data_IF_932182694953
#
_entry.id   IF_932182694953
#
_cell.length_a   1.000
_cell.length_b   1.000
_cell.length_c   1.000
_cell.angle_alpha   90.00
_cell.angle_beta   90.00
_cell.angle_gamma   90.00
#
_symmetry.space_group_name_H-M   'P 1'
#
loop_
_entity.id
_entity.type
_entity.pdbx_description
1 polymer ?
#
# COMPACT_ATOMS: atom_id res chain seq x y z
N UNK A 1 20.34 -6.48 -26.75
CA UNK A 1 21.27 -6.62 -25.78
C UNK A 1 22.97 -5.95 -25.81
N UNK A 2 23.50 -6.09 -27.30
CA UNK A 2 24.47 -5.04 -27.41
C UNK A 2 24.47 -3.39 -26.96
N UNK A 3 22.86 -2.77 -27.15
CA UNK A 3 23.17 -1.68 -26.77
C UNK A 3 23.65 -1.74 -24.51
N UNK A 4 23.28 -2.43 -24.02
CA UNK A 4 23.16 -2.47 -22.85
C UNK A 4 24.95 -2.29 -22.99
N UNK A 5 25.79 -3.04 -22.93
CA UNK A 5 27.31 -3.57 -23.41
C UNK A 5 27.41 -2.14 -23.84
N UNK A 6 27.81 -1.31 -25.07
CA UNK A 6 28.01 -0.44 -25.60
C UNK A 6 28.48 0.83 -24.76
N UNK A 7 26.70 1.00 -23.84
CA UNK A 7 26.04 2.01 -22.97
C UNK A 7 26.94 2.03 -21.58
N UNK A 8 27.65 0.30 -21.67
CA UNK A 8 27.97 0.10 -20.25
C UNK A 8 26.85 0.21 -18.98
N UNK A 9 25.48 -0.15 -19.58
CA UNK A 9 24.56 -0.19 -18.56
C UNK A 9 24.31 -1.33 -17.00
N UNK A 10 24.47 -0.84 -16.31
CA UNK A 10 23.95 -1.35 -14.89
C UNK A 10 22.77 -2.09 -15.00
N UNK A 11 22.41 -3.34 -14.95
CA UNK A 11 21.00 -3.47 -14.29
C UNK A 11 21.10 -4.27 -13.28
N UNK A 12 20.10 -3.64 -12.08
CA UNK A 12 20.26 -4.43 -10.85
C UNK A 12 18.87 -4.54 -10.41
N UNK A 13 18.44 -5.74 -9.51
CA UNK A 13 17.44 -5.83 -9.15
C UNK A 13 17.69 -6.07 -7.66
N UNK A 14 16.64 -5.49 -6.74
CA UNK A 14 16.50 -5.30 -4.98
C UNK A 14 15.50 -5.57 -4.70
N UNK A 15 15.09 -6.15 -4.09
CA UNK A 15 13.81 -6.45 -2.76
C UNK A 15 13.61 -5.52 -2.03
N UNK A 16 12.19 -5.19 -1.72
CA UNK A 16 11.79 -4.29 -0.57
C UNK A 16 12.60 -4.74 0.98
N UNK A 17 12.24 -5.54 1.31
CA UNK A 17 12.81 -6.22 2.61
C UNK A 17 14.36 -5.77 2.82
N UNK A 18 14.84 -5.94 1.77
CA UNK A 18 16.64 -5.35 2.26
C UNK A 18 16.77 -3.84 2.70
N UNK A 19 15.58 -3.06 2.43
CA UNK A 19 15.54 -1.72 2.94
C UNK A 19 14.62 -1.26 3.77
N UNK A 20 14.28 -2.52 4.89
CA UNK A 20 13.34 -2.00 5.75
C UNK A 20 13.57 -1.08 7.07
N UNK A 21 14.95 -1.18 6.93
CA UNK A 21 16.15 -0.38 7.81
C UNK A 21 15.28 1.11 7.64
N UNK A 22 15.55 1.88 5.85
CA UNK A 22 15.01 3.05 6.01
C UNK A 22 13.65 3.29 6.01
N UNK A 23 12.62 2.25 5.69
CA UNK A 23 11.49 2.33 5.76
C UNK A 23 10.45 3.60 6.29
N UNK A 24 11.06 3.96 7.50
CA UNK A 24 10.39 4.82 8.45
C UNK A 24 10.84 6.42 8.01
N UNK A 25 11.86 6.34 7.75
CA UNK A 25 12.29 7.75 7.25
C UNK A 25 11.73 7.99 5.68
N UNK A 26 11.50 6.79 4.99
CA UNK A 26 11.07 6.81 3.24
C UNK A 26 9.68 7.63 4.02
N UNK A 27 8.64 6.56 4.48
CA UNK A 27 7.59 7.35 5.11
C UNK A 27 6.80 8.47 5.73
N UNK A 28 8.11 9.01 6.78
CA UNK A 28 7.93 10.59 6.74
C UNK A 28 7.79 11.14 5.43
N UNK A 29 8.98 11.14 4.42
CA UNK A 29 9.10 12.07 3.48
C UNK A 29 7.87 11.66 2.36
N UNK A 30 7.76 11.01 2.26
CA UNK A 30 6.64 10.97 1.60
C UNK A 30 5.20 11.13 1.98
N UNK A 31 4.79 11.38 2.91
CA UNK A 31 3.68 11.82 3.83
C UNK A 31 3.98 13.16 3.63
N UNK A 32 4.93 13.49 3.77
CA UNK A 32 5.11 15.25 3.55
C UNK A 32 4.52 15.56 2.43
N UNK A 33 5.51 15.26 1.12
CA UNK A 33 4.88 15.10 -0.29
C UNK A 33 3.48 15.19 -0.39
N UNK A 34 2.92 13.83 -0.30
CA UNK A 34 1.69 13.64 -0.13
C UNK A 34 0.74 15.13 0.22
N UNK A 35 0.67 15.40 1.73
CA UNK A 35 0.20 16.49 2.45
C UNK A 35 0.23 18.07 1.67
N UNK A 36 1.87 17.75 0.73
CA UNK A 36 2.09 19.32 0.20
C UNK A 36 1.53 19.17 -1.14
N UNK A 37 0.93 18.16 -1.61
CA UNK A 37 0.42 18.23 -3.06
C UNK A 37 1.43 17.96 -4.46
N UNK A 38 2.74 17.40 -3.65
CA UNK A 38 3.78 17.55 -4.89
C UNK A 38 3.78 16.12 -5.39
N UNK A 39 3.41 14.90 -4.77
CA UNK A 39 2.70 13.75 -4.78
C UNK A 39 1.30 13.62 -4.77
N UNK A 40 1.10 12.59 -6.32
CA UNK A 40 -0.69 12.31 -6.59
C UNK A 40 -0.46 10.63 -6.86
N UNK A 41 -1.58 10.31 -5.63
CA UNK A 41 -1.97 8.95 -6.24
C UNK A 41 -2.56 8.76 -7.12
N UNK A 42 -2.56 7.71 -7.85
CA UNK A 42 -3.66 7.41 -8.64
C UNK A 42 -3.82 5.78 -8.30
N UNK A 43 -5.26 5.51 -8.37
CA UNK A 43 -5.74 4.49 -7.74
C UNK A 43 -6.81 3.65 -8.57
N UNK A 44 -7.06 2.17 -8.81
CA UNK A 44 -8.21 1.47 -9.52
C UNK A 44 -8.81 1.11 -8.37
N UNK A 45 -10.14 0.94 -8.44
CA UNK A 45 -10.90 0.38 -6.98
C UNK A 45 -11.58 -0.85 -7.36
N UNK A 46 -11.59 -1.63 -7.24
CA UNK A 46 -12.44 -2.59 -7.62
C UNK A 46 -13.23 -3.60 -5.56
N UNK A 47 -14.61 -3.38 -5.81
CA UNK A 47 -15.58 -3.22 -4.76
C UNK A 47 -16.08 -4.69 -4.82
N UNK A 48 -15.82 -5.61 -3.68
CA UNK A 48 -16.18 -6.73 -3.10
C UNK A 48 -15.04 -7.84 -3.26
N UNK A 49 -15.30 -9.05 -1.97
CA UNK A 49 -14.07 -10.11 -2.21
C UNK A 49 -14.30 -10.30 -3.86
N UNK A 50 -15.59 -10.62 -4.44
CA UNK A 50 -16.04 -11.24 -5.02
C UNK A 50 -15.03 -10.68 -6.50
N UNK A 51 -14.64 -9.85 -6.39
CA UNK A 51 -13.70 -8.82 -7.17
C UNK A 51 -12.53 -9.36 -7.07
N UNK A 52 -11.69 -10.07 -6.76
CA UNK A 52 -10.39 -10.46 -6.44
C UNK A 52 -9.97 -11.24 -7.57
N UNK A 53 -10.69 -12.31 -8.15
CA UNK A 53 -10.00 -13.12 -9.25
C UNK A 53 -10.06 -12.20 -10.36
N UNK A 54 -11.01 -11.65 -10.57
CA UNK A 54 -11.44 -10.71 -11.90
C UNK A 54 -10.21 -9.36 -12.12
N UNK A 55 -10.10 -8.79 -10.62
CA UNK A 55 -8.84 -7.42 -10.63
C UNK A 55 -7.49 -8.38 -10.74
N UNK A 56 -7.18 -9.56 -10.23
CA UNK A 56 -6.32 -10.51 -10.46
C UNK A 56 -5.76 -10.08 -11.62
N UNK A 57 -6.48 -10.83 -12.66
CA UNK A 57 -6.24 -11.00 -13.94
C UNK A 57 -6.34 -9.43 -14.96
N UNK A 58 -6.86 -8.41 -14.30
CA UNK A 58 -6.69 -7.12 -15.26
C UNK A 58 -5.46 -6.68 -14.86
N UNK A 59 -4.64 -7.24 -13.72
CA UNK A 59 -3.36 -6.32 -13.52
C UNK A 59 -2.38 -6.89 -14.31
N UNK A 60 -2.70 -8.22 -14.71
CA UNK A 60 -1.56 -9.09 -15.55
C UNK A 60 -2.22 -8.22 -16.95
N UNK A 61 -3.48 -8.21 -17.70
CA UNK A 61 -3.41 -7.63 -18.54
C UNK A 61 -3.30 -6.22 -18.84
N UNK A 62 -2.92 -5.62 -17.74
CA UNK A 62 -2.89 -3.90 -17.58
C UNK A 62 -3.77 -3.21 -18.06
N UNK A 63 -4.82 -3.85 -17.38
CA UNK A 63 -5.82 -3.03 -17.31
C UNK A 63 -6.21 -1.73 -16.57
N UNK A 64 -5.41 -2.04 -15.26
CA UNK A 64 -5.67 -1.35 -14.29
C UNK A 64 -4.72 0.33 -14.75
N UNK A 65 -5.41 1.23 -13.72
CA UNK A 65 -4.81 2.53 -14.11
C UNK A 65 -4.24 3.19 -12.69
N UNK A 66 -3.02 2.57 -12.38
CA UNK A 66 -2.48 2.93 -11.24
C UNK A 66 -2.64 1.84 -10.31
N UNK A 67 -2.71 2.00 -9.07
CA UNK A 67 -2.43 1.09 -8.35
C UNK A 67 -3.99 0.26 -7.76
N UNK A 68 -3.92 -1.41 -8.43
CA UNK A 68 -5.04 -1.85 -8.10
C UNK A 68 -5.20 -2.16 -6.84
N UNK A 69 -6.57 -2.17 -6.49
CA UNK A 69 -7.11 -2.05 -5.12
C UNK A 69 -8.13 -2.77 -5.04
N UNK A 70 -8.76 -3.79 -3.93
CA UNK A 70 -9.77 -4.25 -3.73
C UNK A 70 -10.30 -4.17 -2.90
N UNK A 71 -11.56 -3.46 -2.37
CA UNK A 71 -12.25 -2.58 -1.31
C UNK A 71 -13.02 -4.07 -0.89
N UNK A 72 -13.09 -4.03 0.49
CA UNK A 72 -13.62 -5.21 0.98
C UNK A 72 -15.01 -4.91 2.42
N UNK A 73 -14.49 -3.82 2.22
CA UNK A 73 -15.63 -2.69 3.94
C UNK A 73 -17.17 -2.65 3.43
N UNK A 74 -18.37 -2.27 4.15
CA UNK A 74 -19.78 -2.33 3.90
C UNK A 74 -20.13 -0.95 3.38
N UNK A 75 -19.31 -0.03 2.81
CA UNK A 75 -19.49 1.38 2.93
C UNK A 75 -18.57 1.51 1.40
N UNK A 76 -19.35 2.57 0.72
CA UNK A 76 -18.19 3.17 -0.56
C UNK A 76 -17.15 4.07 -0.05
N UNK A 77 -15.87 3.76 -0.69
CA UNK A 77 -14.51 4.06 -0.57
C UNK A 77 -14.59 5.76 -0.23
N UNK A 78 -14.71 6.72 0.39
CA UNK A 78 -14.43 8.12 0.44
C UNK A 78 -12.85 8.04 0.00
N UNK A 79 -12.69 9.11 -0.77
CA UNK A 79 -11.91 9.63 -1.63
C UNK A 79 -11.12 10.14 -0.08
N UNK A 80 -9.81 9.48 0.83
CA UNK A 80 -9.07 10.43 1.14
C UNK A 80 -8.30 8.91 1.92
N UNK A 81 -7.28 8.40 1.57
CA UNK A 81 -6.45 7.41 1.98
C UNK A 81 -5.41 7.84 2.57
N UNK A 82 -4.95 7.95 4.05
CA UNK A 82 -3.20 8.03 4.53
C UNK A 82 -2.79 6.45 5.50
N UNK A 83 -1.47 6.72 4.64
CA UNK A 83 -1.02 5.65 5.03
C UNK A 83 -0.12 6.03 6.48
N UNK A 84 -0.66 5.01 7.09
CA UNK A 84 -0.33 4.75 8.77
C UNK A 84 0.27 3.38 8.91
N UNK A 85 1.38 3.41 9.66
CA UNK A 85 2.16 2.37 10.13
C UNK A 85 1.26 1.59 10.99
N UNK A 86 1.39 0.29 10.90
CA UNK A 86 0.89 -0.60 12.50
C UNK A 86 2.86 -0.91 12.76
N UNK A 87 2.67 -1.35 14.20
CA UNK A 87 3.33 -1.69 14.55
C UNK A 87 4.01 -3.33 14.26
N UNK A 88 3.47 -3.82 12.89
CA UNK A 88 4.06 -5.00 12.26
C UNK A 88 5.02 -4.70 11.22
N UNK A 89 5.32 -3.20 10.77
CA UNK A 89 5.68 -3.00 9.11
C UNK A 89 4.78 -3.20 8.27
N UNK A 90 3.72 -3.38 8.19
CA UNK A 90 2.56 -3.46 7.30
C UNK A 90 2.13 -2.56 7.23
N UNK A 91 2.22 -1.35 5.74
CA UNK A 91 1.68 -0.46 5.85
C UNK A 91 -0.45 -0.31 5.85
N UNK A 92 -0.69 -0.37 6.50
CA UNK A 92 -2.26 -0.35 6.94
C UNK A 92 -2.81 1.22 6.40
N UNK A 93 -3.68 0.51 5.17
CA UNK A 93 -4.40 2.04 4.65
C UNK A 93 -5.15 1.78 5.71
N UNK A 94 -5.77 3.09 7.14
CA UNK A 94 -6.59 3.90 7.52
C UNK A 94 -6.93 4.63 6.69
N UNK A 95 -8.40 4.53 6.73
CA UNK A 95 -9.46 5.38 6.26
C UNK A 95 -9.08 7.04 7.57
N UNK A 96 -8.91 8.15 6.73
CA UNK A 96 -8.16 9.31 7.49
C UNK A 96 -9.37 10.23 8.23
N UNK A 97 -10.97 9.66 8.18
CA UNK A 97 -12.11 10.08 9.31
C UNK A 97 -11.65 10.08 10.46
N UNK A 98 -11.02 10.84 11.32
CA UNK A 98 -10.59 10.96 12.16
C UNK A 98 -12.17 11.77 13.06
N UNK A 99 -13.58 11.21 12.43
CA UNK A 99 -14.69 11.28 12.96
C UNK A 99 -15.47 10.38 13.64
N UNK A 100 -15.02 8.91 13.55
CA UNK A 100 -15.98 7.83 14.00
C UNK A 100 -14.64 7.24 14.83
N UNK A 101 -14.10 7.29 15.93
CA UNK A 101 -13.31 6.68 17.04
C UNK A 101 -14.73 5.40 17.66
N UNK A 102 -14.76 4.70 17.27
CA UNK A 102 -15.80 3.90 18.12
C UNK A 102 -14.55 2.73 18.74
N UNK A 103 -14.57 2.92 20.00
CA UNK A 103 -13.71 1.60 20.93
C UNK A 103 -13.57 0.33 20.38
N UNK A 104 -14.40 -0.11 19.72
CA UNK A 104 -14.69 -1.62 20.06
C UNK A 104 -13.65 -2.00 18.29
N UNK A 105 -12.93 -1.75 17.76
CA UNK A 105 -11.68 -2.49 17.15
C UNK A 105 -10.15 -2.92 17.34
N UNK A 106 -10.40 -2.02 18.64
CA UNK A 106 -8.92 -2.90 19.22
C UNK A 106 -8.57 -3.81 19.54
N UNK A 107 -9.86 -4.64 20.13
CA UNK A 107 -9.85 -5.64 20.56
C UNK A 107 -9.11 -6.32 20.02
N UNK A 108 -8.79 -7.25 18.90
CA UNK A 108 -8.10 -8.06 17.99
C UNK A 108 -6.95 -8.32 18.02
N UNK A 109 -5.98 -7.57 18.04
CA UNK A 109 -4.63 -7.59 17.94
C UNK A 109 -3.96 -7.73 19.25
N UNK A 110 -4.33 -8.51 20.13
CA UNK A 110 -3.22 -9.63 21.27
C UNK A 110 -3.30 -10.83 20.80
N UNK A 111 -2.73 -11.42 19.95
CA UNK A 111 -2.46 -12.45 19.84
C UNK A 111 -1.17 -12.50 21.17
N UNK A 112 -1.05 -13.34 21.72
CA UNK A 112 0.05 -13.62 23.09
C UNK A 112 1.18 -14.83 22.08
N UNK A 113 1.99 -13.93 22.35
CA UNK A 113 3.27 -14.98 22.13
C UNK A 113 3.37 -16.52 23.03
N UNK A 114 3.26 -17.35 22.07
CA UNK A 114 3.24 -18.74 22.57
C UNK A 114 4.87 -18.86 22.73
N UNK A 115 5.61 -18.62 23.34
CA UNK A 115 6.89 -19.06 24.25
C UNK A 115 6.38 -20.82 24.85
N UNK A 116 6.73 -22.19 24.00
CA UNK A 116 7.36 -23.30 24.44
C UNK A 116 7.96 -23.90 23.26
#
# INVERSE_FOLDING_TARGET
>A
MLNIVYKRITIRGFLVSDYVNVFAQFLAKTLDYLRAGKLKVIEDISLGVESIPSAFVELFNGANIGKKIVYIGSGLPRHKFAMTLDPCGIACLLSQDLNVAHPLIWHYAKRPSLDN
#
